data_IF_503653096981
#
_entry.id   IF_503653096981
#
_cell.length_a   1.000
_cell.length_b   1.000
_cell.length_c   1.000
_cell.angle_alpha   90.00
_cell.angle_beta   90.00
_cell.angle_gamma   90.00
#
_symmetry.space_group_name_H-M   'P 1'
#
loop_
_entity.id
_entity.type
_entity.pdbx_description
1 polymer ?
#
# COMPACT_ATOMS: atom_id res chain seq x y z
N UNK A 1 1.70 -5.35 19.86
CA UNK A 1 2.56 -4.69 21.28
C UNK A 1 3.82 -5.59 20.62
N UNK A 2 4.02 -6.84 20.22
CA UNK A 2 5.70 -7.85 20.18
C UNK A 2 6.00 -7.19 18.94
N UNK A 3 5.38 -6.68 17.54
CA UNK A 3 5.81 -6.19 16.52
C UNK A 3 6.76 -4.71 16.84
N UNK A 4 6.22 -3.72 17.73
CA UNK A 4 6.76 -2.64 17.76
C UNK A 4 8.01 -2.99 18.26
N UNK A 5 8.55 -3.29 18.81
CA UNK A 5 9.50 -3.65 20.06
C UNK A 5 10.93 -4.57 18.83
N UNK A 6 10.08 -5.50 18.11
CA UNK A 6 11.14 -6.42 16.71
C UNK A 6 11.80 -4.92 16.09
N UNK A 7 11.17 -3.73 15.64
CA UNK A 7 11.91 -2.86 14.99
C UNK A 7 12.16 -1.61 15.36
N UNK A 8 12.40 -1.41 16.73
CA UNK A 8 13.05 -0.58 17.23
C UNK A 8 14.35 -1.15 17.25
N UNK A 9 15.27 -0.88 15.97
CA UNK A 9 16.87 -1.23 15.77
C UNK A 9 17.26 0.32 16.86
N UNK A 10 18.26 -0.24 17.96
CA UNK A 10 18.77 0.56 18.91
C UNK A 10 20.28 1.06 18.04
N UNK A 11 19.72 2.62 18.45
CA UNK A 11 20.93 3.31 17.66
C UNK A 11 22.37 3.48 18.65
N UNK A 12 22.14 2.45 18.60
CA UNK A 12 23.61 1.88 19.32
C UNK A 12 24.82 2.12 18.55
N UNK A 13 25.75 2.38 18.69
CA UNK A 13 27.47 2.45 18.01
C UNK A 13 27.81 1.14 17.51
N UNK A 14 26.99 -0.04 18.29
CA UNK A 14 27.59 -1.36 18.36
C UNK A 14 27.58 -2.00 16.45
N UNK A 15 26.61 -1.29 15.59
CA UNK A 15 26.49 -1.55 14.22
C UNK A 15 27.63 -1.13 13.31
N UNK A 16 28.43 -1.35 13.40
CA UNK A 16 29.47 -1.56 12.50
C UNK A 16 29.54 0.53 11.91
N UNK A 17 30.45 1.21 12.41
CA UNK A 17 31.02 2.63 11.36
C UNK A 17 30.42 2.60 10.17
N UNK A 18 29.65 1.63 9.48
CA UNK A 18 29.20 1.97 8.07
C UNK A 18 27.65 2.37 8.02
N UNK A 19 28.01 3.90 8.17
CA UNK A 19 26.82 4.50 7.37
C UNK A 19 25.90 4.39 6.81
N UNK A 20 24.90 4.05 6.79
CA UNK A 20 23.72 3.26 5.85
C UNK A 20 23.78 4.01 4.54
N UNK A 21 23.63 4.02 3.68
CA UNK A 21 23.30 5.20 2.87
C UNK A 21 22.17 5.20 2.20
N UNK A 22 21.40 3.77 2.80
CA UNK A 22 19.89 3.41 2.07
C UNK A 22 19.25 3.41 3.53
N UNK A 23 19.39 4.00 4.57
CA UNK A 23 18.51 3.79 5.86
C UNK A 23 18.17 2.28 6.35
N UNK A 24 17.65 2.41 7.13
CA UNK A 24 17.03 1.61 8.29
C UNK A 24 15.66 0.68 7.13
N UNK A 25 15.13 -0.88 7.37
CA UNK A 25 14.01 -1.20 6.89
C UNK A 25 12.95 -0.84 7.58
N UNK A 26 12.12 -0.42 6.67
CA UNK A 26 10.53 0.85 7.64
C UNK A 26 9.61 0.04 6.97
N UNK A 27 8.44 -0.41 7.19
CA UNK A 27 7.17 -0.17 6.36
C UNK A 27 7.05 0.91 5.17
N UNK A 28 6.66 0.65 4.01
CA UNK A 28 6.30 0.92 3.31
C UNK A 28 5.53 2.16 3.63
N UNK A 29 4.18 2.01 3.93
CA UNK A 29 3.27 2.85 4.39
C UNK A 29 2.33 2.29 4.73
N UNK A 30 0.80 2.85 4.67
CA UNK A 30 -0.16 2.30 5.19
C UNK A 30 -1.22 2.38 3.83
N UNK A 31 -2.11 1.62 3.42
CA UNK A 31 -2.99 2.01 2.62
C UNK A 31 -4.69 1.92 3.49
N UNK A 32 -5.35 3.01 3.43
CA UNK A 32 -6.59 3.31 4.52
C UNK A 32 -7.43 2.91 3.00
N UNK A 33 -8.48 1.89 3.82
CA UNK A 33 -10.45 2.02 2.70
C UNK A 33 -10.71 2.70 4.22
N UNK A 34 -11.52 3.68 3.86
CA UNK A 34 -12.56 4.24 5.39
C UNK A 34 -13.50 4.23 4.38
N UNK A 35 -14.94 2.99 4.89
CA UNK A 35 -15.81 2.86 4.41
C UNK A 35 -17.09 4.18 5.29
N UNK A 36 -18.20 4.22 5.16
CA UNK A 36 -18.99 4.92 6.35
C UNK A 36 -19.17 4.29 7.00
N UNK A 37 -19.15 4.38 8.01
CA UNK A 37 -19.98 4.11 9.51
C UNK A 37 -21.51 3.67 9.10
N UNK A 38 -21.42 2.24 9.00
CA UNK A 38 -22.82 1.32 9.69
C UNK A 38 -22.78 1.08 10.93
N UNK A 39 -24.57 1.01 11.28
CA UNK A 39 -25.16 0.31 12.33
C UNK A 39 -25.25 -1.01 12.40
N UNK A 40 -24.90 -1.85 11.01
CA UNK A 40 -25.40 -2.95 10.38
C UNK A 40 -23.81 -3.96 10.87
N UNK A 41 -24.26 -5.19 12.06
CA UNK A 41 -23.28 -5.90 12.60
C UNK A 41 -22.81 -6.25 11.41
N UNK A 42 -21.44 -6.64 11.80
CA UNK A 42 -21.01 -8.42 10.15
C UNK A 42 -21.34 -8.87 11.09
N UNK A 43 -21.79 -10.48 10.17
CA UNK A 43 -22.13 -11.64 10.08
C UNK A 43 -21.20 -12.31 9.36
N UNK A 44 -21.25 -13.86 9.31
CA UNK A 44 -20.68 -14.47 8.44
C UNK A 44 -19.04 -14.38 8.46
N UNK A 45 -18.65 -13.58 8.82
CA UNK A 45 -16.97 -13.27 9.09
C UNK A 45 -16.29 -14.59 8.51
N UNK A 46 -15.41 -14.55 7.67
CA UNK A 46 -14.27 -15.81 7.10
C UNK A 46 -13.34 -15.34 6.58
N UNK A 47 -11.97 -15.74 6.91
CA UNK A 47 -11.01 -15.39 6.33
C UNK A 47 -9.80 -16.36 6.12
N UNK A 48 -9.55 -16.36 5.01
CA UNK A 48 -8.94 -17.84 4.39
C UNK A 48 -7.48 -17.24 3.53
N UNK A 49 -6.16 -18.13 4.00
CA UNK A 49 -5.42 -17.66 2.59
C UNK A 49 -5.20 -19.39 2.42
N UNK A 50 -5.37 -19.48 0.94
CA UNK A 50 -4.53 -20.58 0.12
C UNK A 50 -3.24 -20.45 -0.51
N UNK A 51 -2.75 -21.70 0.11
CA UNK A 51 -1.01 -22.24 0.39
C UNK A 51 -0.75 -22.20 -1.22
N UNK A 52 -1.97 -23.11 -1.65
CA UNK A 52 -1.13 -23.55 -3.22
C UNK A 52 -1.23 -22.42 -4.32
N UNK A 53 -2.20 -21.50 -4.08
CA UNK A 53 -2.55 -20.06 -5.21
C UNK A 53 -2.08 -18.98 -4.61
N UNK A 54 -1.74 -18.80 -3.53
CA UNK A 54 -1.36 -17.46 -2.68
C UNK A 54 -2.74 -17.02 -2.43
N UNK A 55 -3.58 -16.74 -2.64
CA UNK A 55 -5.11 -16.02 -2.50
C UNK A 55 -5.63 -16.32 -1.33
N UNK A 56 -4.95 -14.71 -0.73
CA UNK A 56 -5.80 -14.46 0.70
C UNK A 56 -7.91 -13.77 0.15
N UNK A 57 -8.37 -14.35 0.83
CA UNK A 57 -9.83 -14.06 1.21
C UNK A 57 -10.18 -13.79 2.33
N UNK A 58 -11.25 -12.57 1.81
CA UNK A 58 -12.00 -12.32 3.44
C UNK A 58 -13.48 -12.58 2.90
N UNK A 59 -14.21 -12.58 3.76
CA UNK A 59 -15.59 -12.86 2.99
C UNK A 59 -16.59 -12.44 4.48
N UNK A 60 -17.99 -11.62 4.21
CA UNK A 60 -18.69 -11.47 5.49
C UNK A 60 -20.08 -10.41 5.00
N UNK A 61 -20.90 -10.17 5.71
CA UNK A 61 -22.33 -10.19 5.76
C UNK A 61 -22.26 -8.61 6.03
N UNK A 62 -23.31 -7.56 5.66
CA UNK A 62 -23.93 -6.60 6.44
C UNK A 62 -25.02 -6.36 5.93
N UNK A 63 -26.06 -7.40 7.04
CA UNK A 63 -27.13 -7.40 6.76
C UNK A 63 -27.56 -8.02 5.54
N UNK A 64 -27.93 -8.14 4.96
CA UNK A 64 -28.43 -9.08 3.68
C UNK A 64 -27.58 -8.96 2.13
N UNK A 65 -26.33 -8.03 2.61
CA UNK A 65 -25.28 -8.06 1.30
C UNK A 65 -23.90 -8.75 1.88
N UNK A 66 -23.65 -9.34 1.02
CA UNK A 66 -22.58 -10.23 1.03
C UNK A 66 -21.34 -9.10 0.13
N UNK A 67 -19.94 -9.13 1.05
CA UNK A 67 -18.68 -8.68 0.66
C UNK A 67 -17.63 -9.74 0.82
N UNK A 68 -16.91 -9.41 -0.35
CA UNK A 68 -15.65 -10.27 -0.18
C UNK A 68 -14.55 -9.67 -0.98
N UNK A 69 -13.39 -9.55 -0.20
CA UNK A 69 -11.85 -9.05 -0.56
C UNK A 69 -11.46 -10.31 -0.65
N UNK A 70 -10.45 -10.11 -2.16
CA UNK A 70 -9.88 -11.31 -2.44
C UNK A 70 -8.01 -10.26 -2.24
N UNK A 71 -6.78 -10.99 -1.90
CA UNK A 71 -5.78 -10.54 -2.31
C UNK A 71 -4.88 -11.35 -3.05
N UNK A 72 -3.92 -11.27 -3.89
CA UNK A 72 -2.49 -11.54 -4.00
C UNK A 72 -1.58 -10.94 -4.87
N UNK A 73 -0.53 -10.98 -4.70
CA UNK A 73 1.20 -10.49 -5.37
C UNK A 73 1.14 -11.48 -6.53
N UNK A 74 1.11 -10.53 -7.75
CA UNK A 74 1.70 -11.43 -8.76
C UNK A 74 3.02 -11.12 -9.27
N UNK A 75 3.93 -12.47 -9.16
CA UNK A 75 5.18 -12.41 -9.64
C UNK A 75 6.04 -11.64 -11.21
N UNK A 76 5.28 -12.35 -11.94
CA UNK A 76 5.70 -11.75 -13.20
C UNK A 76 5.30 -10.24 -13.06
N UNK A 77 4.41 -9.72 -12.88
CA UNK A 77 4.00 -7.98 -13.17
C UNK A 77 4.58 -7.02 -12.00
N UNK A 78 4.72 -7.90 -10.59
CA UNK A 78 5.46 -7.00 -9.52
C UNK A 78 4.62 -6.35 -8.83
N UNK A 79 3.44 -6.60 -8.98
CA UNK A 79 2.38 -5.75 -8.23
C UNK A 79 1.50 -6.67 -7.57
N UNK A 80 0.76 -5.86 -6.51
CA UNK A 80 0.04 -6.03 -5.71
C UNK A 80 -1.31 -6.11 -5.78
N UNK A 81 -2.67 -7.00 -5.72
CA UNK A 81 -3.77 -7.00 -6.51
C UNK A 81 -4.37 -7.10 -5.44
N UNK A 82 -5.85 -6.30 -4.96
CA UNK A 82 -7.27 -6.21 -4.40
C UNK A 82 -8.22 -6.61 -4.98
N UNK A 83 -9.02 -7.19 -5.12
CA UNK A 83 -10.65 -7.22 -5.84
C UNK A 83 -11.46 -6.96 -4.60
N UNK A 84 -11.95 -6.21 -4.48
CA UNK A 84 -12.97 -6.07 -3.72
C UNK A 84 -14.65 -6.19 -4.66
N UNK A 85 -15.84 -7.11 -3.92
CA UNK A 85 -17.04 -7.29 -4.12
C UNK A 85 -18.09 -6.60 -3.75
N UNK A 86 -19.61 -6.12 -4.19
CA UNK A 86 -20.56 -5.27 -3.52
C UNK A 86 -20.43 -3.83 -3.95
N UNK A 87 -21.77 -3.55 -3.93
CA UNK A 87 -21.76 -1.95 -3.87
C UNK A 87 -20.99 -1.68 -2.69
N UNK A 88 -19.93 -0.39 -2.84
CA UNK A 88 -19.16 0.16 -1.84
C UNK A 88 -19.18 1.58 -2.26
N UNK A 89 -18.93 2.57 -1.25
CA UNK A 89 -18.37 3.86 -1.17
C UNK A 89 -17.39 4.03 -0.19
N UNK A 90 -16.28 4.23 -0.46
CA UNK A 90 -15.41 4.55 0.52
C UNK A 90 -13.91 5.60 -0.08
N UNK A 91 -13.30 6.05 1.06
CA UNK A 91 -12.36 6.64 0.64
C UNK A 91 -10.79 5.83 0.70
N UNK A 92 -10.10 6.15 -0.55
CA UNK A 92 -8.79 5.75 -0.08
C UNK A 92 -7.77 6.54 0.03
N UNK A 93 -6.98 5.78 0.62
CA UNK A 93 -6.01 7.35 1.39
C UNK A 93 -4.02 6.55 1.68
N UNK A 94 -3.26 7.40 1.12
CA UNK A 94 -1.99 6.46 1.79
C UNK A 94 -1.07 7.23 3.05
N UNK A 95 -0.56 7.06 3.83
CA UNK A 95 0.44 6.92 4.87
C UNK A 95 1.47 6.76 5.38
N UNK A 96 2.16 7.07 6.02
CA UNK A 96 3.36 6.21 6.88
C UNK A 96 4.12 7.21 7.99
N UNK A 97 4.90 6.84 9.01
CA UNK A 97 5.09 8.19 9.70
C UNK A 97 5.85 9.32 9.89
N UNK A 98 6.78 8.78 8.37
CA UNK A 98 7.54 10.44 8.22
C UNK A 98 7.96 10.19 7.02
N UNK A 99 8.52 11.50 6.73
CA UNK A 99 9.29 11.63 5.14
C UNK A 99 8.58 11.01 3.92
N UNK A 100 7.92 11.62 4.25
CA UNK A 100 6.66 11.14 2.40
C UNK A 100 5.70 12.33 2.30
N UNK A 101 5.42 12.34 0.90
CA UNK A 101 4.28 12.83 0.20
C UNK A 101 3.25 12.10 -0.48
N UNK A 102 1.81 12.15 -0.57
CA UNK A 102 0.64 11.82 -1.17
C UNK A 102 0.77 12.71 -1.74
N UNK A 103 0.24 12.08 -3.27
CA UNK A 103 -0.47 12.90 -4.52
C UNK A 103 -1.45 11.83 -4.99
N UNK A 104 -2.62 12.59 -5.62
CA UNK A 104 -3.24 12.07 -6.74
C UNK A 104 -2.89 12.89 -7.89
N UNK A 105 -2.16 11.76 -8.75
CA UNK A 105 -1.50 12.31 -9.77
C UNK A 105 -2.93 12.23 -11.05
N UNK A 106 -3.94 11.19 -10.79
CA UNK A 106 -5.40 11.55 -11.75
C UNK A 106 -6.48 11.02 -10.56
N UNK A 107 -7.56 11.06 -11.75
CA UNK A 107 -8.74 10.64 -10.92
C UNK A 107 -8.96 9.24 -10.56
N UNK A 108 -7.89 8.09 -10.60
CA UNK A 108 -7.72 7.10 -9.83
C UNK A 108 -6.50 6.32 -9.82
N UNK A 109 -5.47 7.10 -9.61
CA UNK A 109 -3.91 7.05 -9.19
C UNK A 109 -3.60 7.82 -7.96
N UNK A 110 -3.16 7.10 -6.97
CA UNK A 110 -2.05 8.01 -5.13
C UNK A 110 -0.74 7.34 -6.12
N UNK A 111 -0.18 8.42 -5.77
CA UNK A 111 1.57 8.15 -5.78
C UNK A 111 1.80 8.14 -4.22
N UNK A 112 2.48 7.26 -3.20
CA UNK A 112 3.00 7.82 -2.00
C UNK A 112 4.61 7.58 -2.58
N UNK A 113 5.33 8.70 -1.84
CA UNK A 113 6.65 8.78 -2.44
C UNK A 113 7.73 9.52 -1.06
N UNK A 114 8.81 9.03 -1.10
CA UNK A 114 9.35 9.72 0.02
C UNK A 114 10.83 9.10 -0.48
N UNK A 115 11.78 9.65 1.21
CA UNK A 115 12.57 8.89 1.22
C UNK A 115 13.15 8.34 2.74
N UNK A 116 14.14 7.27 2.67
CA UNK A 116 14.58 6.73 4.23
C UNK A 116 15.31 7.84 5.00
N UNK A 117 15.51 7.72 6.29
CA UNK A 117 16.78 8.24 7.13
C UNK A 117 17.71 7.83 7.04
N UNK A 118 18.55 7.73 6.42
CA UNK A 118 20.28 7.12 6.78
C UNK A 118 20.60 7.57 8.33
N UNK A 119 20.37 7.45 9.08
CA UNK A 119 20.54 7.95 10.52
C UNK A 119 21.53 9.24 10.72
N UNK A 120 21.77 10.10 9.90
CA UNK A 120 22.31 11.35 9.92
C UNK A 120 21.38 12.18 9.64
N UNK A 121 20.54 12.38 9.54
CA UNK A 121 19.61 13.36 9.30
C UNK A 121 19.36 13.61 7.38
N UNK A 122 20.29 12.66 6.77
CA UNK A 122 20.36 12.86 5.22
C UNK A 122 19.45 11.85 4.11
N UNK A 123 18.82 12.10 2.96
CA UNK A 123 18.30 11.47 2.45
C UNK A 123 18.73 9.85 2.33
N UNK A 124 18.33 8.75 2.78
CA UNK A 124 18.27 7.68 2.41
C UNK A 124 17.81 7.11 1.40
N UNK A 125 17.36 5.70 0.97
CA UNK A 125 16.81 5.15 -0.30
C UNK A 125 15.44 5.95 -0.67
N UNK A 126 15.36 6.48 -1.75
CA UNK A 126 14.20 6.84 -2.22
C UNK A 126 13.27 5.72 -2.78
N UNK A 127 11.92 5.77 -2.23
CA UNK A 127 11.05 4.94 -2.40
C UNK A 127 9.81 5.41 -3.23
N UNK A 128 9.08 5.13 -3.53
CA UNK A 128 7.87 5.16 -4.69
C UNK A 128 6.47 4.02 -4.50
N UNK A 129 5.57 4.31 -4.03
CA UNK A 129 3.94 3.40 -4.29
C UNK A 129 3.29 4.12 -5.00
N UNK A 130 2.99 3.49 -5.80
CA UNK A 130 1.49 3.52 -6.87
C UNK A 130 0.49 2.55 -7.14
N UNK A 131 -0.34 3.01 -6.76
CA UNK A 131 -2.04 2.48 -6.54
C UNK A 131 -2.70 2.93 -7.80
N UNK A 132 -3.36 2.18 -8.28
CA UNK A 132 -3.95 2.09 -9.47
C UNK A 132 -5.44 1.60 -9.11
N UNK A 133 -7.10 2.53 -9.35
CA UNK A 133 -8.51 2.18 -8.87
C UNK A 133 -8.99 1.95 -10.29
N UNK A 134 -9.64 0.57 -10.62
CA UNK A 134 -10.21 0.56 -11.56
C UNK A 134 -11.73 -0.33 -11.11
N UNK A 135 -12.95 0.82 -11.27
CA UNK A 135 -14.02 0.39 -10.90
C UNK A 135 -15.22 0.82 -11.94
N UNK A 136 -15.30 -0.53 -12.86
CA UNK A 136 -16.04 -0.57 -13.96
C UNK A 136 -18.01 0.01 -14.20
N UNK A 137 -18.09 -0.28 -13.06
CA UNK A 137 -19.43 -0.29 -12.48
C UNK A 137 -19.58 1.13 -11.48
N UNK A 138 -18.76 1.92 -11.75
CA UNK A 138 -18.85 3.08 -11.26
C UNK A 138 -18.12 4.28 -11.49
N UNK A 139 -17.62 5.25 -10.08
CA UNK A 139 -16.51 6.82 -10.32
C UNK A 139 -15.42 6.49 -9.10
N UNK A 140 -14.52 7.04 -9.88
CA UNK A 140 -13.21 7.24 -8.87
C UNK A 140 -12.74 8.83 -9.05
N UNK A 141 -12.76 9.40 -8.12
CA UNK A 141 -12.31 10.87 -8.47
C UNK A 141 -11.35 10.99 -7.30
N UNK A 142 -10.53 12.11 -7.87
CA UNK A 142 -9.37 12.44 -6.82
C UNK A 142 -10.05 13.88 -5.28
N UNK A 143 -10.23 13.76 -4.50
CA UNK A 143 -10.27 14.96 -3.57
C UNK A 143 -9.20 14.84 -2.91
N UNK A 144 -8.29 16.35 -2.98
CA UNK A 144 -6.74 16.18 -2.46
C UNK A 144 -5.96 15.53 -2.72
N UNK A 145 -5.71 14.44 -1.48
CA UNK A 145 -4.56 13.41 -1.33
C UNK A 145 -5.09 12.16 -1.12
N UNK A 146 -6.42 12.00 -1.39
CA UNK A 146 -7.17 10.86 -1.77
C UNK A 146 -8.31 10.75 -3.28
N UNK A 147 -8.57 9.39 -2.77
CA UNK A 147 -9.55 8.84 -4.02
C UNK A 147 -10.95 8.14 -3.51
N UNK A 148 -11.97 9.01 -3.75
CA UNK A 148 -13.02 8.57 -3.27
C UNK A 148 -13.73 7.29 -4.51
N UNK A 149 -14.28 6.65 -4.32
CA UNK A 149 -14.79 5.50 -4.87
C UNK A 149 -16.02 5.24 -4.42
N UNK A 150 -17.10 5.19 -5.61
CA UNK A 150 -18.41 4.77 -5.33
C UNK A 150 -19.08 3.96 -6.50
N UNK A 151 -19.14 2.56 -6.02
CA UNK A 151 -19.39 1.58 -7.08
C UNK A 151 -20.69 0.87 -7.04
N UNK A 152 -21.42 0.35 -8.24
CA UNK A 152 -21.86 -1.17 -7.73
C UNK A 152 -21.81 -2.53 -8.28
N UNK A 153 -20.59 -2.59 -8.07
CA UNK A 153 -19.38 -3.54 -8.64
C UNK A 153 -18.13 -3.68 -8.32
N UNK A 154 -17.69 -4.54 -8.73
CA UNK A 154 -16.25 -4.96 -8.33
C UNK A 154 -15.36 -3.69 -8.33
N UNK A 155 -14.48 -3.26 -7.51
CA UNK A 155 -13.02 -2.68 -7.54
C UNK A 155 -12.07 -3.55 -7.92
N UNK A 156 -11.20 -2.96 -8.57
CA UNK A 156 -9.58 -3.70 -8.51
C UNK A 156 -8.69 -2.62 -7.54
N UNK A 157 -7.79 -2.93 -7.30
CA UNK A 157 -6.68 -2.21 -6.48
C UNK A 157 -5.21 -2.63 -7.01
N UNK A 158 -4.74 -2.21 -7.58
CA UNK A 158 -3.62 -2.19 -8.31
C UNK A 158 -2.30 -1.54 -7.35
N UNK A 159 -1.61 -2.22 -7.01
CA UNK A 159 -0.50 -1.31 -6.25
C UNK A 159 1.22 -2.15 -6.74
N UNK A 160 1.65 -1.27 -6.74
CA UNK A 160 3.43 -1.13 -7.27
C UNK A 160 4.21 -0.69 -6.99
N UNK A 161 5.35 -1.03 -5.98
CA UNK A 161 6.50 -0.38 -5.17
C UNK A 161 7.66 -0.03 -6.01
N UNK A 162 8.33 0.58 -6.25
CA UNK A 162 9.85 0.47 -6.10
C UNK A 162 10.19 1.28 -5.21
N UNK A 163 12.04 1.33 -5.42
CA UNK A 163 13.13 1.90 -4.94
C UNK A 163 14.19 2.22 -5.52
N UNK A 164 14.86 3.34 -5.52
CA UNK A 164 16.65 3.76 -6.20
C UNK A 164 17.15 2.47 -5.69
N UNK A 165 17.33 1.41 -4.76
CA UNK A 165 17.81 0.13 -4.78
C UNK A 165 18.55 -0.16 -5.68
N UNK A 166 19.73 -0.10 -6.04
CA UNK A 166 20.80 -1.44 -6.83
C UNK A 166 21.83 -2.56 -6.21
N UNK A 167 20.93 -3.23 -5.48
CA UNK A 167 21.67 -4.07 -4.47
C UNK A 167 23.56 -3.11 -4.21
N UNK A 168 24.08 -4.23 -4.15
CA UNK A 168 25.49 -3.57 -2.86
C UNK A 168 26.26 -2.83 -3.33
N UNK A 169 26.17 -2.75 -5.08
CA UNK A 169 26.50 -1.65 -5.46
C UNK A 169 26.41 0.24 -5.44
N UNK A 170 25.30 0.15 -4.21
CA UNK A 170 25.15 1.18 -4.32
C UNK A 170 23.76 1.93 -4.82
N UNK A 171 23.29 3.19 -4.62
CA UNK A 171 22.09 3.65 -4.86
C UNK A 171 22.28 3.89 -6.66
N UNK A 172 21.35 3.36 -7.69
CA UNK A 172 21.67 3.54 -8.68
C UNK A 172 20.91 4.85 -9.17
N UNK A 173 20.76 5.44 -10.28
CA UNK A 173 20.34 6.40 -10.97
C UNK A 173 18.53 5.90 -11.23
N UNK A 174 18.07 4.66 -10.79
CA UNK A 174 16.99 4.32 -11.12
C UNK A 174 16.03 5.47 -10.55
N UNK A 175 14.84 5.39 -11.62
CA UNK A 175 13.80 6.34 -11.25
C UNK A 175 12.62 5.94 -10.33
N UNK A 176 12.75 5.73 -9.12
CA UNK A 176 11.63 4.70 -9.29
C UNK A 176 9.89 5.07 -9.21
N UNK A 177 10.05 6.33 -9.86
CA UNK A 177 8.59 6.59 -10.63
C UNK A 177 7.95 5.77 -11.32
N UNK A 178 9.31 5.92 -12.52
CA UNK A 178 8.71 5.50 -13.63
C UNK A 178 8.71 3.97 -13.70
N UNK A 179 10.14 3.17 -12.60
CA UNK A 179 9.43 2.23 -12.36
C UNK A 179 8.19 1.49 -11.82
N UNK A 180 7.09 1.96 -11.63
CA UNK A 180 5.93 2.11 -10.64
C UNK A 180 4.83 2.64 -12.07
N UNK A 181 4.94 2.71 -13.15
CA UNK A 181 4.22 3.51 -14.09
C UNK A 181 3.77 2.43 -15.13
N UNK A 182 4.23 1.29 -15.17
CA UNK A 182 4.11 0.17 -15.91
C UNK A 182 2.91 -0.50 -16.13
#
# INVERSE_FOLDING_TARGET
>A
KLMRGAFKVNHGPAYGTGISPFGRYQTLGKLHLSFADTKEPITDYHRQLDLSTGLGTVSYKRGEQAFTRQHFVSGPDQVFVTRLTGTQKFTISMDRPERFKTEAVNDNELVISGHLNDGFEKDGMHYVGRLRVIAPKGSVKAEGNTLNVDTKGDVILLFAAATDYQGIAGRATADPLAATTA
#
